data_IF_486747155310
#
_entry.id   IF_486747155310
#
_cell.length_a   1.000
_cell.length_b   1.000
_cell.length_c   1.000
_cell.angle_alpha   90.00
_cell.angle_beta   90.00
_cell.angle_gamma   90.00
#
_symmetry.space_group_name_H-M   'P 1'
#
loop_
_entity.id
_entity.type
_entity.pdbx_description
1 polymer ?
#
# COMPACT_ATOMS: atom_id res chain seq x y z
N UNK A 1 -10.74 -14.30 -21.14
CA UNK A 1 -11.47 -13.33 -22.54
C UNK A 1 -11.39 -11.84 -21.80
N UNK A 2 -11.16 -10.77 -22.35
CA UNK A 2 -10.77 -9.59 -21.75
C UNK A 2 -12.17 -9.31 -21.36
N UNK A 3 -12.04 -8.51 -20.26
CA UNK A 3 -13.06 -8.38 -19.30
C UNK A 3 -12.71 -6.67 -18.33
N UNK A 4 -13.75 -6.01 -18.47
CA UNK A 4 -13.41 -4.42 -17.91
C UNK A 4 -13.47 -4.94 -16.43
N UNK A 5 -13.16 -4.19 -15.36
CA UNK A 5 -13.05 -4.43 -13.98
C UNK A 5 -13.25 -3.10 -13.52
N UNK A 6 -13.57 -2.65 -12.60
CA UNK A 6 -13.55 -1.21 -11.44
C UNK A 6 -13.58 -1.65 -10.00
N UNK A 7 -12.66 -1.21 -9.28
CA UNK A 7 -12.68 -1.14 -8.02
C UNK A 7 -12.86 0.21 -7.61
N UNK A 8 -14.07 0.48 -6.93
CA UNK A 8 -13.96 1.92 -6.66
C UNK A 8 -14.43 2.11 -5.08
N UNK A 9 -13.72 3.01 -4.05
CA UNK A 9 -13.60 3.31 -2.65
C UNK A 9 -14.02 4.55 -2.52
N UNK A 10 -14.67 4.84 -1.46
CA UNK A 10 -14.94 6.80 -0.46
C UNK A 10 -14.13 6.46 0.85
N UNK A 11 -13.93 7.39 1.20
CA UNK A 11 -13.32 7.70 2.42
C UNK A 11 -13.45 9.39 2.83
N UNK A 12 -13.36 9.37 4.09
CA UNK A 12 -12.81 10.74 4.33
C UNK A 12 -12.02 10.83 5.60
N UNK A 13 -11.11 11.74 5.25
CA UNK A 13 -9.71 11.84 6.24
C UNK A 13 -9.93 13.45 6.74
N UNK A 14 -9.43 13.63 8.19
CA UNK A 14 -9.94 14.73 9.00
C UNK A 14 -8.38 15.82 8.44
N UNK A 15 -7.86 15.91 6.84
CA UNK A 15 -6.53 16.37 6.81
C UNK A 15 -7.15 17.22 5.37
N UNK A 16 -6.87 18.59 4.59
CA UNK A 16 -6.85 19.14 4.06
C UNK A 16 -6.71 18.66 3.30
N UNK A 17 -7.50 19.00 1.60
CA UNK A 17 -7.28 18.59 0.22
C UNK A 17 -6.17 18.72 -0.44
N UNK A 18 -4.92 19.78 -0.09
CA UNK A 18 -3.44 20.20 -0.12
C UNK A 18 -3.13 18.97 0.14
N UNK A 19 -3.32 18.27 1.51
CA UNK A 19 -2.40 17.20 2.36
C UNK A 19 -2.40 15.86 1.82
N UNK A 20 -3.83 15.59 0.90
CA UNK A 20 -4.19 15.06 -0.01
C UNK A 20 -3.49 14.50 -0.71
N UNK A 21 -3.62 15.36 -1.47
CA UNK A 21 -2.97 15.45 -3.12
C UNK A 21 -1.62 15.48 -3.01
N UNK A 22 -1.10 15.81 -1.77
CA UNK A 22 0.58 16.05 -1.97
C UNK A 22 1.01 14.65 -1.89
N UNK A 23 -0.31 13.71 -0.83
CA UNK A 23 -0.09 12.35 -0.40
C UNK A 23 -0.32 11.29 -2.13
N UNK A 24 -0.80 12.00 -2.68
CA UNK A 24 -0.97 10.87 -3.84
C UNK A 24 -0.41 11.30 -5.28
N UNK A 25 0.42 12.14 -5.32
CA UNK A 25 1.66 12.98 -5.87
C UNK A 25 3.04 12.89 -5.73
N UNK A 26 3.72 13.81 -4.70
CA UNK A 26 4.87 13.80 -4.27
C UNK A 26 5.61 12.71 -2.98
N UNK A 27 4.48 12.94 -2.39
CA UNK A 27 4.33 11.72 -0.92
C UNK A 27 4.21 10.40 -1.25
N UNK A 28 3.83 9.62 -2.42
CA UNK A 28 3.50 8.43 -2.51
C UNK A 28 4.23 7.10 -1.93
N UNK A 29 5.56 7.42 -2.05
CA UNK A 29 6.32 6.25 -1.01
C UNK A 29 5.86 6.76 0.89
N UNK A 30 5.39 7.07 0.90
CA UNK A 30 4.67 7.19 2.27
C UNK A 30 3.58 6.20 2.48
N UNK A 31 2.98 5.81 1.77
CA UNK A 31 1.90 5.12 1.94
C UNK A 31 1.84 3.87 0.78
N UNK A 32 2.58 3.73 -0.71
CA UNK A 32 2.65 2.99 -1.55
C UNK A 32 4.03 2.88 -1.95
N UNK A 33 4.40 3.66 -3.05
CA UNK A 33 5.78 3.40 -3.09
C UNK A 33 6.51 4.99 -4.31
N UNK A 34 7.55 5.10 -3.93
CA UNK A 34 7.74 6.30 -4.83
C UNK A 34 6.94 6.33 -6.19
N UNK A 35 6.81 7.61 -6.88
CA UNK A 35 6.28 7.48 -8.21
C UNK A 35 6.73 9.18 -8.17
N UNK A 36 6.34 9.30 -9.76
CA UNK A 36 6.99 10.80 -10.40
C UNK A 36 5.66 11.38 -11.01
N UNK A 37 5.53 12.39 -11.29
CA UNK A 37 4.59 12.28 -12.21
C UNK A 37 4.95 13.98 -12.77
N UNK A 38 5.07 14.41 -14.26
CA UNK A 38 4.83 15.21 -14.83
C UNK A 38 4.13 16.47 -14.84
N UNK A 39 3.46 17.34 -13.76
CA UNK A 39 2.63 18.05 -13.70
C UNK A 39 1.53 18.73 -14.35
N UNK A 40 1.23 17.83 -15.30
CA UNK A 40 0.01 18.55 -16.21
C UNK A 40 -0.89 17.41 -16.79
N UNK A 41 -1.77 17.58 -17.65
CA UNK A 41 -2.42 17.07 -18.30
C UNK A 41 -1.31 16.85 -19.67
N UNK A 42 -1.56 15.60 -20.55
CA UNK A 42 -0.34 14.52 -20.89
C UNK A 42 1.06 14.44 -20.38
N UNK A 43 1.02 15.01 -19.59
CA UNK A 43 2.39 14.52 -18.60
C UNK A 43 2.78 13.33 -18.66
N UNK A 44 4.06 12.94 -18.53
CA UNK A 44 4.37 11.50 -18.07
C UNK A 44 3.81 11.11 -16.61
N UNK A 45 3.06 9.73 -16.38
CA UNK A 45 2.97 9.33 -14.90
C UNK A 45 3.36 8.14 -14.71
N UNK A 46 3.36 7.54 -13.42
CA UNK A 46 4.16 6.21 -13.17
C UNK A 46 3.66 4.91 -13.95
N UNK A 47 5.09 3.74 -14.09
CA UNK A 47 4.86 2.78 -14.98
C UNK A 47 4.24 2.95 -16.47
N UNK A 48 5.01 4.34 -17.14
CA UNK A 48 4.85 4.41 -18.54
C UNK A 48 3.23 5.31 -18.38
N UNK A 49 2.55 5.60 -17.47
CA UNK A 49 0.99 5.97 -17.80
C UNK A 49 1.10 7.60 -18.54
N UNK A 50 0.17 7.77 -18.68
CA UNK A 50 -0.44 9.66 -19.23
C UNK A 50 -1.18 10.12 -18.04
N UNK A 51 -0.91 11.12 -17.87
CA UNK A 51 -1.76 12.00 -16.59
C UNK A 51 -2.84 12.82 -17.85
N UNK A 52 -4.27 11.53 -17.55
CA UNK A 52 -5.21 12.08 -18.64
C UNK A 52 -5.79 13.56 -17.76
N UNK A 53 -5.76 13.65 -16.74
CA UNK A 53 -6.51 15.01 -15.44
C UNK A 53 -5.43 15.06 -14.88
N UNK A 54 -4.81 16.84 -14.73
CA UNK A 54 -4.46 17.01 -13.28
C UNK A 54 -4.53 18.32 -12.92
N UNK A 55 -5.66 18.40 -12.16
CA UNK A 55 -6.61 19.60 -11.68
C UNK A 55 -5.80 19.37 -9.88
N UNK A 56 -4.94 20.49 -9.71
CA UNK A 56 -4.61 20.19 -7.83
C UNK A 56 -5.49 21.20 -7.37
N UNK A 57 -5.98 20.81 -6.43
CA UNK A 57 -6.06 19.73 -5.15
C UNK A 57 -6.91 18.70 -5.27
N UNK A 58 -7.55 19.00 -6.73
CA UNK A 58 -9.30 18.43 -6.90
C UNK A 58 -9.09 17.36 -7.23
N UNK A 59 -8.32 16.68 -8.31
CA UNK A 59 -8.40 15.33 -9.32
C UNK A 59 -7.01 15.12 -10.29
N UNK A 60 -6.68 13.89 -10.46
CA UNK A 60 -6.05 13.39 -10.69
C UNK A 60 -6.12 11.82 -11.68
N UNK A 61 -5.91 12.04 -12.91
CA UNK A 61 -6.43 11.11 -13.66
C UNK A 61 -4.71 10.39 -14.08
N UNK A 62 -4.66 8.97 -14.08
CA UNK A 62 -3.79 8.34 -14.79
C UNK A 62 -3.70 7.08 -15.64
N UNK A 63 -3.44 6.90 -16.98
CA UNK A 63 -4.27 5.91 -17.28
C UNK A 63 -2.48 5.19 -18.26
N UNK A 64 -2.52 3.60 -18.46
CA UNK A 64 -1.91 2.93 -19.44
C UNK A 64 -2.55 1.97 -20.11
N UNK A 65 -2.03 2.33 -21.50
CA UNK A 65 -2.46 1.64 -22.18
C UNK A 65 -1.44 0.32 -22.72
N UNK A 66 -0.67 0.44 -22.58
CA UNK A 66 0.72 -0.51 -22.55
C UNK A 66 1.11 -1.19 -20.98
N UNK A 67 0.24 -1.98 -20.45
CA UNK A 67 0.45 -2.39 -18.95
C UNK A 67 1.88 -3.29 -18.82
N UNK A 68 2.59 -3.43 -19.53
CA UNK A 68 3.63 -4.52 -19.71
C UNK A 68 2.93 -5.96 -19.10
N UNK A 69 1.78 -5.95 -18.30
CA UNK A 69 1.53 -7.23 -17.90
C UNK A 69 0.48 -7.71 -18.31
N UNK A 70 1.26 -9.19 -18.71
CA UNK A 70 0.25 -10.14 -19.66
C UNK A 70 -1.32 -10.72 -19.56
N UNK A 71 -1.72 -10.31 -18.46
CA UNK A 71 -3.23 -10.61 -18.10
C UNK A 71 -3.79 -9.22 -17.60
N UNK A 72 -3.27 -8.04 -18.25
CA UNK A 72 -4.24 -6.70 -18.32
C UNK A 72 -3.17 -5.88 -19.48
N UNK A 73 -4.67 -5.12 -20.42
CA UNK A 73 -3.95 -4.49 -21.51
C UNK A 73 -4.64 -2.94 -20.99
N UNK A 74 -5.60 -2.63 -20.15
CA UNK A 74 -5.62 -1.13 -19.94
C UNK A 74 -5.83 -0.89 -18.11
N UNK A 75 -4.43 -0.04 -17.52
CA UNK A 75 -4.91 0.55 -16.24
C UNK A 75 -5.76 1.63 -16.01
N UNK A 76 -6.02 2.16 -15.68
CA UNK A 76 -6.76 3.47 -15.08
C UNK A 76 -6.84 4.11 -12.97
N UNK A 77 -5.82 5.44 -12.86
CA UNK A 77 -6.26 5.14 -11.36
C UNK A 77 -6.59 7.06 -11.35
N UNK A 78 -8.31 7.12 -10.81
CA UNK A 78 -8.56 8.35 -10.59
C UNK A 78 -8.87 8.58 -9.33
N UNK A 79 -8.44 9.63 -8.74
CA UNK A 79 -8.54 10.32 -7.37
C UNK A 79 -9.62 11.60 -7.51
N UNK A 80 -10.60 11.81 -6.75
CA UNK A 80 -11.32 13.04 -6.92
C UNK A 80 -11.07 13.47 -5.04
N UNK A 81 -11.08 14.42 -5.32
CA UNK A 81 -10.62 15.30 -3.58
C UNK A 81 -11.72 16.73 -3.61
N UNK A 82 -12.81 16.09 -2.75
CA UNK A 82 -13.34 17.23 -2.26
C UNK A 82 -13.36 18.05 -0.78
N UNK A 83 -12.96 18.81 -0.74
CA UNK A 83 -13.12 19.58 0.91
C UNK A 83 -14.40 19.25 1.65
N UNK A 84 -14.43 18.86 2.99
CA UNK A 84 -14.93 18.98 4.00
C UNK A 84 -14.60 19.32 5.43
N UNK A 85 -15.61 19.95 6.13
CA UNK A 85 -15.85 20.96 7.28
C UNK A 85 -14.65 21.92 7.16
N UNK A 86 -15.22 22.62 5.81
CA UNK A 86 -14.64 24.14 5.90
C UNK A 86 -13.68 23.77 5.38
N UNK A 87 -12.67 23.25 4.49
CA UNK A 87 -11.34 22.93 4.28
C UNK A 87 -10.06 22.11 5.20
N UNK A 88 -11.07 22.01 6.33
CA UNK A 88 -10.23 21.21 7.65
C UNK A 88 -9.70 19.75 7.19
N UNK A 89 -10.98 18.89 6.59
CA UNK A 89 -11.26 17.43 5.95
C UNK A 89 -11.33 17.11 4.57
N UNK A 90 -11.39 16.09 3.76
CA UNK A 90 -11.17 15.52 2.54
C UNK A 90 -11.73 14.80 2.74
N UNK A 91 -12.74 14.87 1.12
CA UNK A 91 -13.74 13.12 1.34
C UNK A 91 -12.61 13.34 -0.17
N UNK A 92 -12.60 11.85 0.47
CA UNK A 92 -11.56 11.21 -1.56
C UNK A 92 -12.76 9.95 -2.08
N UNK A 93 -12.70 10.19 -3.14
CA UNK A 93 -12.94 8.95 -4.17
C UNK A 93 -11.73 8.36 -4.88
N UNK A 94 -11.64 6.93 -4.63
CA UNK A 94 -10.68 6.19 -5.74
C UNK A 94 -11.04 5.34 -6.10
N UNK A 95 -10.79 5.36 -7.05
CA UNK A 95 -11.63 4.54 -8.58
C UNK A 95 -9.86 3.77 -9.30
N UNK A 96 -9.81 2.30 -9.31
CA UNK A 96 -9.01 1.80 -10.49
C UNK A 96 -9.89 0.90 -10.61
N UNK A 97 -9.60 1.40 -12.35
CA UNK A 97 -10.67 0.76 -13.50
C UNK A 97 -9.58 0.04 -14.61
N UNK A 98 -9.97 -0.84 -15.28
CA UNK A 98 -9.19 -1.37 -16.93
C UNK A 98 -9.42 -2.74 -17.21
N UNK A 99 -8.86 -3.48 -17.85
CA UNK A 99 -8.80 -4.30 -18.58
C UNK A 99 -8.35 -4.91 -18.28
N UNK A 100 -9.08 -6.67 -17.55
CA UNK A 100 -8.04 -7.93 -17.83
C UNK A 100 -8.24 -8.26 -18.38
N UNK A 101 -7.64 -9.12 -19.38
CA UNK A 101 -7.43 -10.01 -20.64
C UNK A 101 -7.71 -11.99 -20.06
N UNK A 102 -7.51 -12.13 -19.19
CA UNK A 102 -7.16 -13.23 -18.37
C UNK A 102 -7.30 -13.60 -16.51
N UNK A 103 -7.66 -14.49 -16.57
CA UNK A 103 -7.84 -14.79 -14.91
C UNK A 103 -8.49 -13.89 -14.35
N UNK A 104 -9.64 -13.25 -14.96
CA UNK A 104 -10.33 -12.14 -14.30
C UNK A 104 -10.78 -12.26 -12.57
N UNK A 105 -11.51 -13.06 -12.66
CA UNK A 105 -12.00 -12.98 -11.23
C UNK A 105 -10.60 -13.15 -9.88
N UNK A 106 -9.68 -13.81 -10.42
CA UNK A 106 -8.66 -13.79 -9.33
C UNK A 106 -7.63 -12.21 -9.26
N UNK A 107 -7.75 -12.29 -10.59
CA UNK A 107 -7.21 -10.58 -10.86
C UNK A 107 -7.91 -9.46 -9.90
N UNK A 108 -9.19 -9.25 -10.21
CA UNK A 108 -10.43 -8.57 -9.52
C UNK A 108 -9.75 -8.77 -7.52
N UNK A 109 -9.94 -9.95 -7.65
CA UNK A 109 -10.18 -10.61 -6.16
C UNK A 109 -8.93 -10.14 -5.62
N UNK A 110 -7.68 -9.84 -6.10
CA UNK A 110 -6.01 -8.93 -5.86
C UNK A 110 -6.40 -7.76 -5.71
N UNK A 111 -7.08 -7.39 -7.20
CA UNK A 111 -7.23 -5.57 -7.28
C UNK A 111 -8.45 -4.83 -6.09
N UNK A 112 -8.91 -5.71 -5.74
CA UNK A 112 -10.15 -5.28 -5.02
C UNK A 112 -9.13 -5.41 -2.94
N UNK A 113 -8.99 -6.43 -2.71
CA UNK A 113 -8.22 -6.60 -1.43
C UNK A 113 -7.15 -5.48 -1.61
N UNK A 114 -5.94 -5.43 -2.25
CA UNK A 114 -4.70 -4.63 -2.42
C UNK A 114 -5.66 -3.26 -2.20
N UNK A 115 -6.32 -2.31 -3.16
CA UNK A 115 -6.97 -1.48 -2.96
C UNK A 115 -7.59 -0.84 -1.51
N UNK A 116 -8.37 -1.96 -0.79
CA UNK A 116 -8.56 -1.81 0.46
C UNK A 116 -7.28 -1.45 1.32
N UNK A 117 -6.11 -1.97 1.77
CA UNK A 117 -5.30 -1.76 2.44
C UNK A 117 -4.25 -0.88 2.02
N UNK A 118 -4.14 -0.69 0.90
CA UNK A 118 -3.11 0.49 0.79
C UNK A 118 -3.56 1.96 0.30
N UNK A 119 -5.67 1.76 0.55
CA UNK A 119 -5.85 2.91 0.98
C UNK A 119 -6.08 3.57 2.57
N UNK A 120 -6.28 2.20 3.23
CA UNK A 120 -5.91 2.27 5.03
C UNK A 120 -4.83 2.87 4.81
N UNK A 121 -3.56 2.27 4.34
CA UNK A 121 -2.31 2.68 4.56
C UNK A 121 -1.82 4.16 4.39
N UNK A 122 -2.36 5.04 3.04
CA UNK A 122 -2.78 6.18 2.98
C UNK A 122 -2.87 7.11 3.89
N UNK A 123 -4.35 6.46 4.60
CA UNK A 123 -5.20 6.85 5.95
C UNK A 123 -4.49 7.32 6.70
N UNK A 124 -3.28 6.49 7.14
CA UNK A 124 -2.44 6.04 8.15
C UNK A 124 -1.32 7.20 8.12
N UNK A 125 -1.10 7.42 6.91
CA UNK A 125 0.21 7.94 6.13
C UNK A 125 -0.59 9.49 6.24
N UNK A 126 -1.32 9.95 5.92
CA UNK A 126 -2.00 11.22 5.94
C UNK A 126 -2.35 11.87 7.00
N UNK A 127 -2.64 10.65 8.41
CA UNK A 127 -2.99 10.90 9.44
C UNK A 127 -1.90 11.23 10.57
N UNK A 128 -1.25 10.61 10.47
CA UNK A 128 0.50 10.34 11.41
C UNK A 128 1.45 10.79 10.73
N UNK A 129 1.76 10.90 9.44
CA UNK A 129 3.27 10.74 9.10
C UNK A 129 2.86 11.95 7.53
N UNK A 130 2.10 12.82 7.28
CA UNK A 130 2.28 13.45 6.03
C UNK A 130 3.09 14.72 6.12
N UNK A 131 4.02 14.68 4.75
CA UNK A 131 5.08 15.65 5.24
C UNK A 131 6.44 15.21 5.50
N UNK A 132 6.68 14.24 6.19
CA UNK A 132 7.98 13.55 6.42
C UNK A 132 9.04 12.88 5.40
N UNK A 133 9.89 12.47 5.11
CA UNK A 133 10.57 12.26 5.08
C UNK A 133 10.63 10.37 4.57
N UNK A 134 10.32 9.91 3.48
CA UNK A 134 10.43 8.56 3.76
C UNK A 134 11.43 7.47 3.32
N UNK A 135 12.15 6.65 4.06
CA UNK A 135 13.20 6.01 3.64
C UNK A 135 12.11 4.27 3.16
N UNK A 136 11.67 4.20 1.66
CA UNK A 136 10.95 3.66 1.27
C UNK A 136 11.50 1.92 1.17
N UNK A 137 11.02 1.15 1.80
CA UNK A 137 11.45 -0.63 1.24
C UNK A 137 10.38 -1.60 0.93
N UNK A 138 10.76 -2.36 -0.39
CA UNK A 138 9.74 -3.48 -0.43
C UNK A 138 10.33 -4.66 -1.23
N UNK A 139 9.53 -5.54 -0.95
CA UNK A 139 10.60 -6.76 -1.23
C UNK A 139 9.45 -8.25 -0.81
N UNK A 140 9.86 -8.96 -1.77
CA UNK A 140 9.36 -10.47 -1.63
C UNK A 140 9.99 -11.06 -1.18
N UNK A 141 9.11 -12.18 0.37
CA UNK A 141 9.66 -13.22 1.07
C UNK A 141 9.95 -14.47 0.10
N UNK A 142 10.92 -15.62 0.68
CA UNK A 142 11.54 -16.47 -0.04
C UNK A 142 10.04 -17.37 -0.51
N UNK A 143 10.21 -18.30 -1.74
CA UNK A 143 9.58 -18.67 -2.46
C UNK A 143 8.63 -20.22 -1.84
N UNK A 144 9.30 -20.18 -0.39
CA UNK A 144 8.81 -21.07 0.02
C UNK A 144 7.26 -20.56 0.72
N UNK A 145 7.06 -18.91 0.82
CA UNK A 145 6.28 -18.10 1.57
C UNK A 145 4.57 -17.43 0.57
N UNK A 146 4.92 -18.62 -1.03
CA UNK A 146 4.12 -18.73 -1.73
C UNK A 146 2.85 -19.45 -1.71
N UNK A 147 2.73 -20.34 -0.91
CA UNK A 147 1.88 -20.83 -0.83
C UNK A 147 0.49 -20.35 0.03
N UNK A 148 -1.02 -20.74 -0.02
CA UNK A 148 -1.95 -20.01 -0.09
C UNK A 148 -2.33 -19.27 2.01
N UNK A 149 -2.06 -20.36 2.32
CA UNK A 149 -1.33 -20.78 4.18
C UNK A 149 0.03 -20.16 4.65
N UNK A 150 0.41 -19.72 4.12
CA UNK A 150 2.15 -19.62 4.50
C UNK A 150 1.82 -18.08 5.29
N UNK A 151 1.07 -17.05 4.83
CA UNK A 151 1.04 -16.35 5.97
C UNK A 151 0.44 -16.01 6.84
N UNK A 152 -0.57 -16.91 7.51
CA UNK A 152 -0.56 -17.39 9.06
C UNK A 152 0.48 -17.70 9.87
N UNK A 153 1.43 -18.29 9.56
CA UNK A 153 3.01 -17.98 10.22
C UNK A 153 3.47 -16.97 10.77
N UNK A 154 2.81 -15.49 9.55
CA UNK A 154 3.37 -14.16 9.97
C UNK A 154 3.00 -13.65 11.26
N UNK A 155 1.85 -13.97 11.44
CA UNK A 155 1.01 -13.32 12.85
C UNK A 155 1.69 -13.80 13.75
N UNK A 156 1.94 -15.33 14.16
CA UNK A 156 3.32 -15.53 15.24
C UNK A 156 4.15 -15.20 15.68
N UNK A 157 4.77 -15.24 14.49
CA UNK A 157 6.09 -14.34 14.04
C UNK A 157 6.80 -12.67 14.77
N UNK A 158 5.41 -12.32 14.59
CA UNK A 158 5.36 -10.74 15.12
C UNK A 158 5.22 -10.80 16.52
N UNK A 159 4.98 -11.62 17.18
CA UNK A 159 3.84 -12.23 18.74
C UNK A 159 2.74 -11.64 18.83
N UNK A 160 1.98 -11.55 17.68
CA UNK A 160 0.45 -11.31 17.88
C UNK A 160 -0.14 -13.04 17.83
N UNK A 161 -1.03 -12.35 18.99
CA UNK A 161 -2.37 -13.51 19.08
C UNK A 161 -3.30 -13.74 17.98
N UNK A 162 -3.93 -14.87 17.93
CA UNK A 162 -4.91 -15.13 16.57
C UNK A 162 -6.44 -13.88 17.05
N UNK A 163 -6.56 -13.45 18.30
CA UNK A 163 -7.49 -12.96 18.42
C UNK A 163 -7.01 -11.19 18.66
N UNK A 164 -5.87 -10.91 18.71
CA UNK A 164 -5.30 -9.67 18.87
C UNK A 164 -6.32 -8.55 17.82
N UNK A 165 -7.15 -7.44 18.49
CA UNK A 165 -7.44 -6.40 17.78
C UNK A 165 -7.36 -5.63 17.14
N UNK A 166 -7.91 -5.50 15.93
CA UNK A 166 -7.28 -4.11 14.78
C UNK A 166 -7.48 -2.70 16.32
N UNK A 167 -6.38 -2.13 15.68
CA UNK A 167 -6.08 -0.78 16.72
C UNK A 167 -5.86 -0.75 18.17
N UNK A 168 -5.15 -2.18 18.61
CA UNK A 168 -4.62 -2.57 19.60
C UNK A 168 -3.00 -2.00 19.72
N UNK A 169 -2.80 -1.51 20.91
CA UNK A 169 -1.48 -1.24 20.99
C UNK A 169 -1.06 -2.62 21.27
N UNK A 170 0.61 -3.16 20.84
CA UNK A 170 1.17 -4.25 20.42
C UNK A 170 2.51 -4.01 20.59
N UNK A 171 3.30 -4.98 21.94
CA UNK A 171 4.86 -4.91 21.59
C UNK A 171 4.95 -6.18 20.47
N UNK A 172 5.15 -5.96 19.39
CA UNK A 172 5.68 -7.15 18.32
C UNK A 172 7.24 -7.55 18.19
N UNK A 173 7.23 -8.48 17.43
CA UNK A 173 8.73 -9.13 17.65
C UNK A 173 9.36 -8.45 15.82
N UNK A 174 10.68 -8.51 15.71
CA UNK A 174 11.06 -7.66 14.52
C UNK A 174 12.43 -8.27 14.16
N UNK A 175 13.28 -7.97 13.47
CA UNK A 175 14.85 -8.14 13.30
C UNK A 175 15.21 -8.19 14.39
N UNK A 176 15.85 -9.57 14.37
CA UNK A 176 16.94 -9.83 15.10
C UNK A 176 16.35 -10.21 16.74
N UNK A 177 15.24 -10.49 16.34
CA UNK A 177 14.44 -10.67 17.55
C UNK A 177 13.98 -9.44 19.05
N UNK A 178 14.29 -8.43 17.96
CA UNK A 178 13.73 -7.25 18.50
C UNK A 178 12.27 -6.99 19.08
N UNK A 179 12.17 -6.77 20.57
CA UNK A 179 10.97 -6.19 20.54
C UNK A 179 10.35 -4.63 20.11
N UNK A 180 9.20 -4.02 19.70
CA UNK A 180 9.22 -2.51 19.32
C UNK A 180 7.55 -2.31 19.60
N UNK A 181 6.87 -1.22 20.25
CA UNK A 181 5.43 -0.87 20.08
C UNK A 181 5.51 -0.53 18.98
N UNK A 182 3.87 -1.25 18.54
CA UNK A 182 3.13 -0.71 17.55
C UNK A 182 1.46 -0.84 17.89
N UNK A 183 1.05 0.17 16.81
CA UNK A 183 -0.72 -0.43 16.92
C UNK A 183 -0.88 -1.39 15.38
N UNK A 184 -1.54 -2.64 15.86
CA UNK A 184 -1.83 -3.11 14.97
C UNK A 184 -3.35 -2.51 14.28
N UNK A 185 -3.21 -1.59 13.08
CA UNK A 185 -4.19 -1.09 12.61
C UNK A 185 -4.69 -1.87 11.62
N UNK A 186 -4.19 -3.10 10.78
CA UNK A 186 -4.92 -3.88 10.24
C UNK A 186 -4.61 -4.89 10.12
N UNK A 187 -5.88 -5.86 10.06
CA UNK A 187 -5.53 -7.21 10.15
C UNK A 187 -6.91 -7.93 9.55
N UNK A 188 -6.45 -8.66 8.16
CA UNK A 188 -7.36 -10.14 7.76
C UNK A 188 -6.69 -11.36 7.62
N UNK A 189 -7.30 -11.91 6.46
CA UNK A 189 -6.42 -13.00 6.03
C UNK A 189 -5.32 -13.00 4.98
N UNK A 190 -5.35 -11.50 4.70
CA UNK A 190 -4.25 -11.63 3.65
C UNK A 190 -3.31 -10.14 3.92
N UNK A 191 -3.79 -9.50 5.16
CA UNK A 191 -2.79 -8.54 5.22
C UNK A 191 -2.44 -8.11 6.81
N UNK A 192 -1.36 -7.43 6.94
CA UNK A 192 -1.24 -7.34 8.37
C UNK A 192 -0.70 -5.98 8.26
N UNK A 193 -1.05 -4.74 9.02
CA UNK A 193 -0.26 -3.36 9.09
C UNK A 193 0.04 -3.44 10.47
N UNK A 194 1.56 -2.83 10.94
CA UNK A 194 1.70 -2.38 12.20
C UNK A 194 2.33 -0.83 12.00
N UNK A 195 1.74 0.25 12.63
CA UNK A 195 2.07 1.70 12.63
C UNK A 195 3.00 1.72 13.60
N UNK A 196 4.04 1.89 13.80
CA UNK A 196 4.97 2.55 15.30
C UNK A 196 4.81 4.15 15.21
N UNK A 197 5.57 4.94 16.22
CA UNK A 197 6.06 6.12 16.09
C UNK A 197 6.39 6.74 14.95
N UNK A 198 7.23 5.71 14.24
CA UNK A 198 8.07 6.62 13.45
C UNK A 198 7.81 5.49 11.84
N UNK A 199 7.37 4.67 11.54
CA UNK A 199 6.92 3.51 10.66
C UNK A 199 5.58 3.15 10.29
N UNK A 200 5.56 2.73 9.22
CA UNK A 200 4.51 1.66 8.70
C UNK A 200 5.06 0.78 8.05
N UNK A 201 4.73 -0.76 8.51
CA UNK A 201 5.12 -1.79 7.98
C UNK A 201 3.91 -2.86 8.05
N UNK A 202 4.31 -2.80 6.67
CA UNK A 202 2.95 -4.11 5.86
C UNK A 202 3.42 -4.88 4.87
N UNK A 203 2.47 -6.20 5.55
CA UNK A 203 2.64 -7.33 5.06
C UNK A 203 1.53 -7.93 4.29
N UNK A 204 2.21 -8.19 3.07
CA UNK A 204 0.93 -9.10 2.23
C UNK A 204 0.99 -10.55 1.86
N UNK A 205 0.29 -11.46 2.78
CA UNK A 205 -0.33 -12.85 1.92
C UNK A 205 -0.68 -12.75 0.97
N UNK A 206 0.25 -12.78 -0.29
CA UNK A 206 -0.39 -13.19 -1.59
C UNK A 206 -0.24 -14.63 -2.34
N UNK A 207 -0.03 -15.32 -1.31
CA UNK A 207 0.03 -16.56 -1.66
C UNK A 207 -1.19 -17.00 -2.64
N UNK A 208 -2.62 -16.77 -2.23
CA UNK A 208 -3.72 -16.69 -2.86
C UNK A 208 -3.66 -17.06 -4.27
N UNK A 209 -3.09 -15.18 -4.64
CA UNK A 209 -3.10 -15.13 -5.66
C UNK A 209 -1.40 -15.57 -6.88
N UNK A 210 -1.10 -16.05 -5.72
CA UNK A 210 0.25 -17.43 -6.72
C UNK A 210 1.74 -16.39 -6.65
N UNK A 211 1.66 -15.25 -5.82
CA UNK A 211 3.03 -14.84 -5.41
C UNK A 211 3.28 -15.26 -3.41
N UNK A 212 4.55 -15.07 -3.25
CA UNK A 212 4.99 -14.96 -2.17
C UNK A 212 4.39 -13.74 -1.06
N UNK A 213 5.14 -14.13 -0.07
CA UNK A 213 4.64 -12.82 1.03
C UNK A 213 5.44 -11.34 0.72
N UNK A 214 4.86 -10.15 0.31
CA UNK A 214 5.26 -9.30 0.63
C UNK A 214 5.41 -8.80 1.42
N UNK A 215 6.58 -8.06 1.42
CA UNK A 215 6.57 -6.67 2.41
C UNK A 215 7.21 -5.15 2.14
N UNK A 216 6.10 -4.12 2.94
CA UNK A 216 6.69 -2.75 2.70
C UNK A 216 7.04 -2.40 3.76
N UNK A 217 8.05 -1.22 3.92
CA UNK A 217 8.27 -0.05 4.97
C UNK A 217 8.33 1.20 4.84
N UNK A 218 7.64 1.94 5.13
CA UNK A 218 7.47 3.14 4.95
C UNK A 218 8.17 3.54 6.16
N UNK A 219 9.89 3.96 6.16
CA UNK A 219 9.97 4.47 7.50
C UNK A 219 10.20 5.90 7.45
N UNK A 220 9.82 7.25 8.89
CA UNK A 220 9.96 8.09 8.56
C UNK A 220 10.86 8.97 9.67
N UNK A 221 11.37 7.70 10.07
CA UNK A 221 12.63 8.02 11.23
C UNK A 221 13.82 9.05 10.71
N UNK A 222 14.17 10.20 11.67
CA UNK A 222 15.52 10.97 11.08
C UNK A 222 16.39 10.05 10.59
N UNK A 223 16.92 9.90 9.73
CA UNK A 223 18.39 8.90 9.31
C UNK A 223 17.68 7.95 9.15
N UNK A 224 16.45 7.50 8.75
CA UNK A 224 16.37 6.05 8.35
C UNK A 224 16.92 5.68 7.04
N UNK A 225 17.49 4.43 7.20
CA UNK A 225 18.29 3.81 5.70
C UNK A 225 17.41 2.90 5.74
N UNK A 226 16.63 2.77 4.09
CA UNK A 226 15.36 1.97 3.38
C UNK A 226 16.34 0.65 3.20
N UNK A 227 17.71 0.29 2.68
CA UNK A 227 18.47 -0.67 2.21
C UNK A 227 18.49 -1.38 3.52
N UNK A 228 19.19 -0.60 5.00
CA UNK A 228 19.21 -1.75 6.07
C UNK A 228 17.99 -2.21 6.46
N UNK A 229 16.68 -1.20 6.31
CA UNK A 229 15.18 -2.00 6.61
C UNK A 229 14.96 -2.94 6.02
N UNK A 230 15.41 -3.28 4.57
CA UNK A 230 15.20 -3.92 3.54
C UNK A 230 15.82 -5.46 3.83
N UNK A 231 17.33 -5.31 4.03
CA UNK A 231 18.40 -6.18 4.58
C UNK A 231 17.43 -6.83 5.91
N UNK A 232 16.94 -5.97 6.87
CA UNK A 232 16.89 -6.70 8.41
C UNK A 232 15.35 -7.17 7.99
N UNK A 233 14.54 -6.50 7.91
CA UNK A 233 13.45 -7.22 7.30
C UNK A 233 13.53 -8.61 6.71
N UNK A 234 13.92 -8.47 5.56
CA UNK A 234 14.57 -9.69 4.60
C UNK A 234 14.87 -10.67 5.46
N UNK A 235 15.84 -10.64 6.72
CA UNK A 235 16.81 -12.04 6.78
C UNK A 235 15.42 -12.50 8.22
N UNK A 236 14.64 -11.49 8.78
CA UNK A 236 13.51 -11.57 9.68
C UNK A 236 12.58 -12.33 8.52
N UNK A 237 12.06 -12.00 7.89
CA UNK A 237 11.31 -13.10 6.74
C UNK A 237 11.69 -14.39 6.21
N UNK A 238 12.52 -14.49 6.12
CA UNK A 238 13.04 -15.19 5.33
C UNK A 238 13.62 -16.64 6.64
N UNK A 239 13.65 -16.16 7.63
CA UNK A 239 13.63 -16.95 8.96
C UNK A 239 12.47 -17.31 9.62
N UNK A 240 11.68 -16.68 9.37
CA UNK A 240 9.87 -16.80 9.60
C UNK A 240 9.13 -18.30 8.48
N UNK A 241 10.41 -18.42 7.41
CA UNK A 241 9.91 -19.42 6.42
C UNK A 241 11.06 -20.35 5.99
N UNK A 242 12.08 -20.15 6.91
CA UNK A 242 13.19 -21.46 7.31
C UNK A 242 13.13 -22.66 7.50
N UNK A 243 12.14 -23.28 7.38
CA UNK A 243 11.22 -24.60 7.82
C UNK A 243 12.23 -25.98 6.87
#
# INVERSE_FOLDING_TARGET
MSKEFEVAREYEVAVPPGQVWDAITSGSGGWLWPMEYEPREGGAGPFGSVITTWDPPHRLTVRTEDVGFPTQSLNQIDHTIEPRDGGRGSWVRYVHSGIFTDDWDNQYDGADKHTDFYLHTLREYVTHFAGRPVAFATFDGPGASASSDAFAAVGPALGLADDTAEGARVKAEGPGGEHFDAVLDYRDPYFIGLRTDSALIRFFGRGRWGAPVGMSVHDFAPGADAKGNETAWKDWLDGVFAG
#
